data_IF_208770368131
#
_entry.id   IF_208770368131
#
_cell.length_a   1.000
_cell.length_b   1.000
_cell.length_c   1.000
_cell.angle_alpha   90.00
_cell.angle_beta   90.00
_cell.angle_gamma   90.00
#
_symmetry.space_group_name_H-M   'P 1'
#
loop_
_entity.id
_entity.type
_entity.pdbx_description
1 polymer ?
#
# COMPACT_ATOMS: atom_id res chain seq x y z
N UNK A 1 -17.10 0.54 17.74
CA UNK A 1 -16.58 -0.20 16.29
C UNK A 1 -15.71 -1.46 16.68
N UNK A 2 -16.00 -2.64 16.83
CA UNK A 2 -15.16 -3.69 17.20
C UNK A 2 -15.13 -4.60 15.98
N UNK A 3 -13.24 -3.83 15.21
CA UNK A 3 -13.12 -4.97 14.16
C UNK A 3 -12.62 -6.23 14.38
N UNK A 4 -12.72 -7.08 13.85
CA UNK A 4 -12.73 -8.48 14.34
C UNK A 4 -10.99 -8.94 14.03
N UNK A 5 -10.11 -9.27 14.94
CA UNK A 5 -9.13 -9.52 15.37
C UNK A 5 -8.43 -10.74 14.42
N UNK A 6 -7.44 -10.32 13.74
CA UNK A 6 -7.16 -11.40 12.80
C UNK A 6 -6.65 -12.79 13.55
N UNK A 7 -6.63 -13.65 13.58
CA UNK A 7 -6.31 -14.79 13.96
C UNK A 7 -4.63 -15.42 13.58
N UNK A 8 -4.00 -14.25 12.55
CA UNK A 8 -2.58 -14.38 12.77
C UNK A 8 -2.27 -13.30 13.47
N UNK A 9 -2.21 -12.65 14.39
CA UNK A 9 -1.61 -11.73 15.36
C UNK A 9 -0.39 -12.67 16.01
N UNK A 10 0.70 -12.05 15.24
CA UNK A 10 2.02 -12.78 16.22
C UNK A 10 2.34 -12.14 17.37
N UNK A 11 3.19 -12.61 18.32
CA UNK A 11 3.87 -12.40 19.65
C UNK A 11 4.71 -12.87 19.95
N UNK A 12 5.91 -11.64 20.01
CA UNK A 12 7.15 -12.12 20.22
C UNK A 12 7.28 -12.34 22.01
N UNK A 13 7.12 -13.48 22.70
CA UNK A 13 6.90 -13.74 23.96
C UNK A 13 8.86 -14.18 24.50
N UNK A 14 9.53 -13.38 25.65
CA UNK A 14 10.20 -14.31 26.01
C UNK A 14 10.43 -14.35 27.34
N UNK A 15 11.02 -16.12 27.49
CA UNK A 15 11.02 -16.64 28.77
C UNK A 15 12.70 -15.98 29.78
N UNK A 16 12.59 -16.16 30.49
CA UNK A 16 14.03 -15.97 31.30
C UNK A 16 13.89 -16.78 32.35
N UNK A 17 15.26 -17.59 32.34
CA UNK A 17 15.17 -18.82 33.35
C UNK A 17 16.14 -18.24 34.37
N UNK A 18 15.22 -18.72 35.96
CA UNK A 18 16.77 -18.33 37.16
C UNK A 18 18.29 -18.38 36.83
N UNK A 19 18.82 -19.09 35.60
CA UNK A 19 20.46 -18.64 35.48
C UNK A 19 20.07 -17.45 34.40
N UNK A 20 19.70 -16.82 34.48
CA UNK A 20 19.33 -15.03 33.67
C UNK A 20 19.84 -15.22 31.66
N UNK A 21 19.64 -16.38 31.51
CA UNK A 21 19.12 -16.81 29.97
C UNK A 21 17.60 -16.68 29.62
N UNK A 22 17.58 -15.41 28.80
CA UNK A 22 16.16 -15.26 28.14
C UNK A 22 16.43 -15.90 26.90
N UNK A 23 15.02 -16.49 26.57
CA UNK A 23 14.78 -16.75 25.19
C UNK A 23 13.76 -16.06 24.67
N UNK A 24 13.74 -15.87 22.92
CA UNK A 24 12.98 -15.11 22.34
C UNK A 24 12.23 -16.58 21.61
N UNK A 25 10.89 -16.43 21.67
CA UNK A 25 10.27 -16.96 20.88
C UNK A 25 9.13 -16.22 20.50
N UNK A 26 8.66 -16.52 18.97
CA UNK A 26 7.77 -16.12 17.99
C UNK A 26 6.26 -16.95 18.48
N UNK A 27 5.41 -16.31 18.98
CA UNK A 27 4.35 -17.54 19.20
C UNK A 27 3.05 -16.57 18.22
N UNK A 28 2.17 -17.38 18.23
CA UNK A 28 0.33 -17.07 17.59
C UNK A 28 -0.36 -17.74 18.64
N UNK A 29 -1.71 -17.46 18.63
CA UNK A 29 -3.02 -17.49 19.05
C UNK A 29 -3.10 -19.26 18.90
N UNK A 30 -3.00 -20.50 19.81
CA UNK A 30 -3.25 -21.59 19.95
C UNK A 30 -2.02 -22.06 19.63
N UNK A 31 -0.59 -21.31 19.28
CA UNK A 31 1.04 -22.59 19.41
C UNK A 31 0.97 -22.68 20.97
N UNK A 32 1.60 -24.10 20.70
CA UNK A 32 1.67 -24.52 21.82
C UNK A 32 3.36 -25.35 21.72
N UNK A 33 4.03 -25.05 23.11
CA UNK A 33 5.65 -25.16 23.33
C UNK A 33 5.41 -25.49 24.58
N UNK A 34 7.21 -26.61 24.64
CA UNK A 34 7.46 -27.37 25.84
C UNK A 34 8.46 -26.20 26.49
N UNK A 35 8.74 -26.27 27.43
CA UNK A 35 9.16 -25.43 28.69
C UNK A 35 10.01 -25.75 29.39
N UNK A 36 11.32 -25.82 29.13
CA UNK A 36 12.46 -26.30 29.88
C UNK A 36 12.93 -26.49 31.44
N UNK A 37 11.85 -26.14 32.08
CA UNK A 37 11.24 -26.02 33.48
C UNK A 37 10.29 -27.24 33.53
N UNK A 38 10.48 -28.28 34.24
CA UNK A 38 9.68 -29.67 34.68
C UNK A 38 8.80 -30.00 33.42
N UNK A 39 9.16 -30.18 32.07
CA UNK A 39 8.44 -30.99 31.18
C UNK A 39 7.56 -30.12 30.94
N UNK A 40 6.82 -29.03 31.15
CA UNK A 40 5.68 -28.48 31.22
C UNK A 40 5.43 -27.91 29.72
N UNK A 41 3.65 -27.82 29.64
CA UNK A 41 3.75 -27.51 28.39
C UNK A 41 2.64 -26.02 28.70
N UNK A 42 3.27 -24.90 27.34
CA UNK A 42 2.83 -23.65 27.39
C UNK A 42 2.11 -23.44 26.37
N UNK A 43 0.53 -23.43 26.36
CA UNK A 43 -0.26 -22.85 25.13
C UNK A 43 -0.91 -21.41 25.51
N UNK A 44 -1.09 -20.90 24.09
CA UNK A 44 -1.17 -19.40 23.74
C UNK A 44 -2.61 -19.46 23.57
N UNK A 45 -3.35 -18.98 24.81
CA UNK A 45 -4.77 -19.31 24.69
C UNK A 45 -5.38 -17.93 23.89
N UNK A 46 -4.80 -16.87 23.89
CA UNK A 46 -5.06 -15.69 23.49
C UNK A 46 -3.35 -14.51 23.31
N UNK A 47 -4.14 -14.05 22.54
CA UNK A 47 -2.91 -12.74 22.12
C UNK A 47 -4.03 -11.47 21.72
N UNK A 48 -3.69 -10.53 23.00
CA UNK A 48 -4.98 -9.28 22.97
C UNK A 48 -3.97 -8.41 22.79
N UNK A 49 -4.82 -7.14 22.49
CA UNK A 49 -3.77 -5.74 21.84
C UNK A 49 -3.96 -5.07 22.94
N UNK A 50 -4.81 -4.84 23.67
CA UNK A 50 -5.32 -3.85 24.97
C UNK A 50 -6.55 -5.19 25.47
N UNK A 51 -5.88 -5.10 26.54
CA UNK A 51 -6.68 -5.87 28.37
C UNK A 51 -6.70 -4.93 29.20
N UNK A 52 -8.21 -4.80 29.33
CA UNK A 52 -9.13 -3.16 30.32
C UNK A 52 -7.71 -2.22 29.97
N UNK A 53 -7.63 -1.66 29.39
CA UNK A 53 -6.97 -0.34 28.63
C UNK A 53 -5.42 -0.54 29.78
N UNK A 54 -5.12 -1.72 29.89
CA UNK A 54 -3.36 -2.01 30.79
C UNK A 54 -2.79 -2.18 29.64
N UNK A 55 -2.93 -2.24 27.98
CA UNK A 55 -2.22 -2.67 27.06
C UNK A 55 -2.12 -4.04 26.67
N UNK A 56 -0.75 -3.90 26.07
CA UNK A 56 -0.81 -5.59 25.23
C UNK A 56 -0.52 -6.72 25.95
N UNK A 57 -1.06 -7.93 25.82
CA UNK A 57 -0.92 -8.63 26.75
C UNK A 57 -1.10 -10.48 26.20
N UNK A 58 -0.51 -11.16 26.79
CA UNK A 58 -0.95 -12.91 26.34
C UNK A 58 -1.27 -13.57 27.19
N UNK A 59 -2.78 -14.02 27.02
CA UNK A 59 -2.85 -15.55 27.94
C UNK A 59 -2.00 -16.79 28.05
N UNK A 60 -1.31 -17.25 28.57
CA UNK A 60 -0.52 -18.49 28.69
C UNK A 60 -1.73 -19.31 29.34
N UNK A 61 -1.27 -20.40 28.96
CA UNK A 61 -1.40 -21.65 30.02
C UNK A 61 -0.45 -23.07 30.11
N UNK A 62 -0.42 -22.92 31.49
CA UNK A 62 1.02 -23.69 31.49
C UNK A 62 0.29 -24.92 32.01
N UNK A 63 0.68 -26.12 31.78
CA UNK A 63 0.25 -27.29 32.22
C UNK A 63 1.62 -28.21 32.56
N UNK A 64 1.45 -28.50 33.53
CA UNK A 64 2.83 -29.08 34.50
C UNK A 64 2.07 -30.16 35.38
N UNK A 65 2.19 -31.76 35.24
CA UNK A 65 2.22 -32.33 36.32
C UNK A 65 0.40 -32.95 37.15
N UNK A 66 -0.41 -32.48 36.06
CA UNK A 66 -1.77 -32.27 36.72
C UNK A 66 -2.25 -30.95 37.67
N UNK A 67 -0.96 -29.45 37.45
CA UNK A 67 -1.20 -28.20 37.90
C UNK A 67 -1.43 -27.75 36.73
N UNK A 68 -2.87 -26.95 36.48
CA UNK A 68 -2.95 -26.12 35.09
C UNK A 68 -3.33 -24.80 35.65
N UNK A 69 -1.72 -24.01 35.34
CA UNK A 69 -1.69 -22.39 35.65
C UNK A 69 -2.46 -21.86 34.34
N UNK A 70 -2.99 -20.57 34.33
CA UNK A 70 -3.55 -19.67 33.17
C UNK A 70 -3.20 -18.39 33.52
N UNK A 71 -2.37 -17.20 33.14
CA UNK A 71 -2.14 -16.41 33.59
C UNK A 71 -1.65 -14.88 32.20
N UNK A 72 -1.88 -13.89 32.77
CA UNK A 72 -1.43 -13.11 31.66
C UNK A 72 -0.34 -12.52 31.43
N UNK A 73 0.90 -12.12 30.28
CA UNK A 73 1.73 -11.71 30.18
C UNK A 73 1.96 -10.38 29.46
N UNK A 74 1.86 -9.12 30.32
CA UNK A 74 1.85 -8.07 29.74
C UNK A 74 3.11 -7.53 29.42
N UNK A 75 3.28 -6.99 28.26
CA UNK A 75 4.55 -5.68 27.93
C UNK A 75 5.09 -5.09 29.12
N UNK A 76 4.05 -4.18 29.30
CA UNK A 76 4.45 -3.17 30.29
C UNK A 76 3.87 -3.44 32.02
N UNK A 77 4.37 -4.70 32.44
CA UNK A 77 4.00 -5.02 33.63
C UNK A 77 4.66 -4.39 34.69
N UNK A 78 5.72 -3.39 34.68
CA UNK A 78 6.80 -3.26 35.49
C UNK A 78 6.08 -1.77 35.48
N UNK A 79 6.00 -0.99 34.32
CA UNK A 79 5.56 0.02 34.78
C UNK A 79 3.75 0.63 35.03
N UNK A 80 2.90 -0.45 34.80
CA UNK A 80 1.25 -1.00 35.43
C UNK A 80 1.63 -1.19 37.04
N UNK A 81 2.65 -2.21 37.21
CA UNK A 81 2.73 -1.88 38.75
C UNK A 81 3.74 -0.79 39.57
N UNK A 82 4.40 0.07 39.15
CA UNK A 82 4.85 0.89 39.87
C UNK A 82 3.32 2.35 39.70
N UNK A 83 2.60 2.41 38.72
CA UNK A 83 1.24 3.09 39.23
C UNK A 83 0.78 2.28 40.09
N UNK A 84 0.04 1.30 40.11
CA UNK A 84 -0.77 0.30 41.09
C UNK A 84 0.11 -0.61 41.87
N UNK A 85 0.75 -0.68 42.68
CA UNK A 85 1.68 -1.75 43.43
C UNK A 85 1.10 -2.80 44.04
N UNK A 86 -0.49 -2.69 44.11
CA UNK A 86 -1.53 -3.56 44.85
C UNK A 86 -1.80 -4.54 43.70
N UNK A 87 -1.74 -4.37 42.29
CA UNK A 87 -2.25 -4.96 41.46
C UNK A 87 -1.91 -6.33 41.15
N UNK A 88 -1.00 -6.62 41.51
CA UNK A 88 -0.05 -7.93 41.18
C UNK A 88 -0.31 -8.88 42.65
N UNK A 89 -0.38 -8.02 43.51
CA UNK A 89 -0.99 -8.84 44.91
C UNK A 89 -3.27 -8.94 44.50
N UNK A 90 -3.86 -8.00 44.37
CA UNK A 90 -5.32 -8.38 44.24
C UNK A 90 -5.71 -9.08 43.02
N UNK A 91 -4.53 -9.30 41.83
CA UNK A 91 -5.02 -9.87 40.63
C UNK A 91 -4.21 -11.38 40.56
N UNK A 92 -3.78 -12.24 40.95
CA UNK A 92 -2.61 -12.63 40.80
C UNK A 92 -2.53 -13.36 39.68
N UNK A 93 -3.43 -13.53 38.46
CA UNK A 93 -3.19 -13.63 37.33
C UNK A 93 -2.60 -12.82 36.21
N UNK A 94 -2.51 -11.68 36.93
CA UNK A 94 -1.34 -10.62 35.98
C UNK A 94 0.17 -10.97 36.28
N UNK A 95 0.42 -12.01 37.36
CA UNK A 95 1.83 -11.86 37.74
C UNK A 95 2.64 -12.93 37.11
N UNK A 96 3.47 -12.05 36.14
CA UNK A 96 4.77 -12.79 34.78
C UNK A 96 5.40 -14.01 35.42
N UNK A 97 5.76 -14.12 36.71
CA UNK A 97 6.56 -14.98 37.54
C UNK A 97 5.44 -16.18 38.26
N UNK A 98 4.03 -16.15 38.18
CA UNK A 98 3.49 -17.36 38.54
C UNK A 98 3.91 -18.70 38.60
N UNK A 99 4.71 -18.81 37.32
CA UNK A 99 5.25 -20.33 37.13
C UNK A 99 6.76 -20.45 37.35
N UNK A 100 6.97 -19.91 39.06
CA UNK A 100 8.81 -20.19 39.44
C UNK A 100 9.05 -21.25 39.09
N UNK A 101 10.46 -21.34 38.65
CA UNK A 101 11.01 -20.14 38.16
C UNK A 101 11.63 -19.41 36.81
N UNK A 102 10.50 -19.87 36.17
CA UNK A 102 10.40 -18.94 34.75
C UNK A 102 9.35 -17.65 35.18
N UNK A 103 9.99 -16.11 34.24
CA UNK A 103 9.28 -15.33 34.51
C UNK A 103 9.39 -14.49 32.83
N UNK A 104 7.84 -14.55 32.37
CA UNK A 104 7.86 -14.40 31.10
C UNK A 104 7.21 -13.07 30.90
N UNK A 105 8.07 -12.48 29.79
CA UNK A 105 8.10 -10.92 29.03
C UNK A 105 7.82 -11.09 27.74
N UNK A 106 6.68 -10.04 27.75
CA UNK A 106 6.16 -9.83 26.23
C UNK A 106 6.67 -8.43 25.76
N UNK A 107 7.76 -9.00 24.36
CA UNK A 107 8.77 -8.21 24.29
C UNK A 107 8.19 -6.79 23.07
N UNK A 108 7.02 -7.62 21.40
CA UNK A 108 6.72 -6.99 20.81
C UNK A 108 5.31 -7.92 20.52
N UNK A 109 4.37 -6.93 19.96
CA UNK A 109 3.48 -7.64 19.08
C UNK A 109 3.45 -7.02 17.50
N UNK A 110 3.55 -8.26 16.67
CA UNK A 110 3.32 -7.88 15.05
C UNK A 110 2.03 -7.86 14.47
N UNK A 111 1.75 -6.24 14.58
CA UNK A 111 0.64 -6.05 14.12
C UNK A 111 0.58 -6.00 12.44
N UNK A 112 -0.70 -7.23 11.91
CA UNK A 112 -1.16 -7.14 10.57
C UNK A 112 -2.74 -6.81 10.93
N UNK A 113 -2.79 -5.57 11.07
CA UNK A 113 -3.92 -4.85 10.55
C UNK A 113 -4.68 -5.46 9.58
N UNK A 114 -5.72 -5.97 9.39
CA UNK A 114 -6.46 -6.22 8.57
C UNK A 114 -7.27 -5.67 8.34
N UNK A 115 -7.72 -4.27 7.88
CA UNK A 115 -8.40 -3.30 6.95
C UNK A 115 -9.14 -3.80 6.48
N UNK A 116 -10.59 -4.54 6.76
CA UNK A 116 -11.60 -4.70 6.20
C UNK A 116 -11.82 -4.25 4.85
N UNK A 117 -10.92 -3.33 4.71
CA UNK A 117 -10.94 -2.68 2.85
C UNK A 117 -10.62 -4.25 2.56
N UNK A 118 -11.26 -4.99 1.58
CA UNK A 118 -10.65 -5.90 0.78
C UNK A 118 -10.34 -4.72 -0.10
N UNK A 119 -9.32 -5.20 -0.94
CA UNK A 119 -8.47 -4.65 -2.31
C UNK A 119 -9.32 -5.06 -3.38
N UNK A 120 -10.85 -4.44 -3.70
CA UNK A 120 -11.31 -5.23 -4.70
C UNK A 120 -11.00 -4.37 -6.39
N UNK A 121 -10.09 -5.23 -6.50
CA UNK A 121 -9.21 -4.59 -7.74
C UNK A 121 -10.33 -5.05 -9.24
N UNK A 122 -10.72 -3.93 -9.38
CA UNK A 122 -12.41 -4.29 -10.21
C UNK A 122 -11.28 -4.49 -11.37
N UNK A 123 -11.77 -5.55 -12.36
CA UNK A 123 -11.01 -6.54 -13.55
C UNK A 123 -11.53 -5.00 -14.75
N UNK A 124 -12.59 -4.41 -14.46
CA UNK A 124 -12.97 -3.45 -15.30
C UNK A 124 -12.22 -2.27 -15.90
N UNK A 125 -11.29 -2.01 -14.22
CA UNK A 125 -10.34 -0.61 -14.22
C UNK A 125 -9.44 0.14 -15.36
N UNK A 126 -8.67 -1.45 -15.65
CA UNK A 126 -7.88 -1.20 -17.03
C UNK A 126 -8.27 -0.95 -17.90
N UNK A 127 -9.47 -1.16 -18.32
CA UNK A 127 -10.63 -1.11 -19.77
C UNK A 127 -11.14 0.16 -19.74
N UNK A 128 -11.61 0.71 -18.94
CA UNK A 128 -12.35 1.96 -18.70
C UNK A 128 -10.33 3.03 -18.48
N UNK A 129 -9.48 2.76 -18.30
CA UNK A 129 -8.68 3.52 -18.33
C UNK A 129 -8.00 3.56 -19.88
N UNK A 130 -7.88 2.11 -20.36
CA UNK A 130 -7.67 2.16 -21.72
C UNK A 130 -8.36 3.05 -22.81
N UNK A 131 -10.06 3.20 -23.26
CA UNK A 131 -10.67 3.57 -23.14
C UNK A 131 -10.46 5.38 -23.09
N UNK A 132 -10.33 5.72 -21.81
CA UNK A 132 -9.86 7.46 -21.60
C UNK A 132 -8.64 8.23 -22.20
N UNK A 133 -7.77 7.12 -22.17
CA UNK A 133 -6.59 7.32 -23.15
C UNK A 133 -6.80 7.37 -24.49
N UNK A 134 -7.47 6.64 -24.91
CA UNK A 134 -7.73 6.77 -26.68
C UNK A 134 -8.85 8.06 -26.91
N UNK A 135 -9.58 8.55 -26.34
CA UNK A 135 -10.50 9.69 -26.04
C UNK A 135 -9.41 10.77 -26.06
N UNK A 136 -8.20 10.98 -25.22
CA UNK A 136 -7.45 11.83 -24.93
C UNK A 136 -7.17 11.54 -26.46
N UNK A 137 -6.16 11.21 -26.71
CA UNK A 137 -4.98 10.93 -27.87
C UNK A 137 -6.13 11.40 -29.18
N UNK A 138 -7.15 11.00 -29.39
CA UNK A 138 -8.68 11.09 -30.37
C UNK A 138 -8.34 12.78 -30.76
N UNK A 139 -8.56 13.39 -29.36
CA UNK A 139 -9.24 14.50 -29.23
C UNK A 139 -7.75 16.06 -29.63
N UNK A 140 -6.39 15.27 -29.08
CA UNK A 140 -5.18 16.02 -29.38
C UNK A 140 -5.01 15.72 -31.52
N UNK A 141 -5.01 14.27 -31.49
CA UNK A 141 -5.05 14.50 -33.30
C UNK A 141 -6.44 15.33 -33.71
N UNK A 142 -7.38 15.31 -33.64
CA UNK A 142 -8.61 16.03 -33.68
C UNK A 142 -7.83 18.24 -33.77
N UNK A 143 -7.20 18.54 -32.50
CA UNK A 143 -7.11 19.40 -32.40
C UNK A 143 -5.17 19.53 -32.99
N UNK A 144 -4.80 18.77 -33.08
CA UNK A 144 -3.24 19.24 -33.96
C UNK A 144 -3.81 19.35 -36.00
N UNK A 145 -4.62 18.42 -36.60
CA UNK A 145 -5.00 18.33 -37.75
C UNK A 145 -5.42 20.01 -38.19
N UNK A 146 -4.61 20.92 -38.91
CA UNK A 146 -4.36 21.88 -39.23
C UNK A 146 -5.19 21.56 -40.65
N UNK A 147 -6.63 21.83 -41.20
CA UNK A 147 -7.02 22.23 -42.16
C UNK A 147 -6.26 23.64 -43.33
N UNK A 148 -5.78 22.38 -44.36
CA UNK A 148 -5.29 23.71 -45.11
C UNK A 148 -6.11 23.42 -46.74
N UNK A 149 -6.38 24.95 -47.01
CA UNK A 149 -6.78 24.98 -48.33
C UNK A 149 -6.28 25.62 -49.29
N UNK A 150 -6.14 25.52 -50.59
CA UNK A 150 -5.10 26.14 -51.31
C UNK A 150 -6.16 26.58 -52.97
N UNK A 151 -5.84 27.72 -53.18
CA UNK A 151 -6.68 27.68 -54.34
C UNK A 151 -5.30 28.47 -55.54
N UNK A 152 -5.42 28.01 -56.46
CA UNK A 152 -4.91 28.41 -57.80
C UNK A 152 -5.69 28.88 -59.03
N UNK A 153 -5.72 30.43 -59.10
CA UNK A 153 -6.75 31.32 -60.34
C UNK A 153 -5.16 31.23 -61.24
N UNK A 154 -5.50 31.09 -63.08
CA UNK A 154 -4.87 30.77 -64.02
C UNK A 154 -6.02 31.74 -64.68
N UNK A 155 -5.15 33.11 -65.07
CA UNK A 155 -6.24 33.74 -66.24
C UNK A 155 -5.62 34.17 -67.25
N UNK A 156 -5.54 33.97 -68.89
CA UNK A 156 -5.19 34.44 -69.86
C UNK A 156 -5.20 35.61 -70.01
N UNK A 157 -4.24 36.20 -70.49
CA UNK A 157 -4.49 37.90 -70.13
C UNK A 157 -3.86 37.88 -72.19
N UNK A 158 -3.84 38.65 -73.03
CA UNK A 158 -3.37 38.77 -74.39
C UNK A 158 -2.56 38.33 -75.02
N UNK A 159 -1.11 38.55 -74.12
CA UNK A 159 0.08 38.94 -74.10
C UNK A 159 0.76 38.17 -72.99
N UNK A 160 -0.08 37.25 -72.69
CA UNK A 160 1.09 36.85 -70.46
C UNK A 160 -0.25 35.48 -69.89
N UNK A 161 0.45 34.95 -69.49
CA UNK A 161 -0.35 34.05 -69.02
C UNK A 161 -0.60 34.18 -67.43
N UNK A 162 -0.92 34.73 -66.45
CA UNK A 162 -1.41 35.00 -65.10
C UNK A 162 -1.57 34.04 -64.55
N UNK A 163 -0.98 33.29 -63.04
CA UNK A 163 -0.86 32.79 -62.61
C UNK A 163 -0.87 33.03 -61.45
N UNK A 164 -1.90 33.19 -60.09
CA UNK A 164 -2.12 33.45 -58.41
C UNK A 164 -2.58 32.20 -57.91
N UNK A 165 -1.34 31.86 -56.88
CA UNK A 165 -1.78 30.88 -55.77
C UNK A 165 -1.58 31.37 -54.56
N UNK A 166 -3.31 31.66 -54.23
CA UNK A 166 -3.59 31.75 -52.87
C UNK A 166 -3.79 30.98 -51.75
N UNK A 167 -3.61 30.53 -50.35
CA UNK A 167 -4.20 29.58 -49.49
C UNK A 167 -4.66 30.13 -47.97
N UNK A 168 -5.41 29.54 -47.64
CA UNK A 168 -5.91 29.93 -46.04
C UNK A 168 -5.86 28.74 -45.37
N UNK A 169 -5.13 28.64 -44.62
CA UNK A 169 -5.01 27.54 -43.20
C UNK A 169 -5.48 28.44 -41.93
N UNK A 170 -6.37 27.05 -41.00
CA UNK A 170 -7.10 27.75 -40.06
C UNK A 170 -6.01 27.97 -38.73
N UNK A 171 -4.60 26.93 -38.75
CA UNK A 171 -3.45 26.94 -37.77
C UNK A 171 -1.94 27.05 -38.75
N UNK A 172 -1.14 27.73 -38.22
CA UNK A 172 0.00 27.18 -38.99
C UNK A 172 0.46 28.34 -40.20
N UNK A 173 -0.14 29.50 -40.39
CA UNK A 173 -0.01 30.56 -41.61
C UNK A 173 1.52 30.45 -42.19
N UNK A 174 2.38 30.99 -41.47
CA UNK A 174 3.64 31.12 -41.93
C UNK A 174 4.37 29.52 -42.69
N UNK A 175 4.08 28.59 -41.89
CA UNK A 175 4.23 27.33 -42.55
C UNK A 175 3.36 26.95 -44.19
N UNK A 176 2.12 27.82 -44.13
CA UNK A 176 1.84 27.81 -45.61
C UNK A 176 2.36 28.81 -46.61
N UNK A 177 2.38 30.45 -45.99
CA UNK A 177 2.98 30.81 -46.90
C UNK A 177 4.68 30.37 -47.27
N UNK A 178 5.24 30.23 -46.70
CA UNK A 178 6.74 29.00 -46.64
C UNK A 178 6.00 28.19 -47.74
N UNK A 179 5.06 27.23 -47.96
CA UNK A 179 4.94 26.16 -48.78
C UNK A 179 4.42 26.73 -50.35
N UNK A 180 3.63 28.21 -49.94
CA UNK A 180 2.89 28.70 -51.21
C UNK A 180 4.19 29.39 -51.79
N UNK A 181 4.94 30.16 -51.48
CA UNK A 181 6.18 30.63 -51.71
C UNK A 181 7.17 29.52 -52.92
N UNK A 182 7.15 28.46 -52.34
CA UNK A 182 7.92 27.27 -53.08
C UNK A 182 7.31 26.62 -53.71
N UNK A 183 5.85 26.75 -54.16
CA UNK A 183 5.29 26.34 -54.81
C UNK A 183 5.58 27.31 -56.09
N UNK A 184 4.96 28.63 -56.03
CA UNK A 184 5.09 29.87 -56.90
C UNK A 184 6.92 29.80 -57.65
N UNK A 185 8.09 29.82 -56.69
CA UNK A 185 9.30 29.16 -56.92
C UNK A 185 9.61 28.67 -58.22
N UNK A 186 8.77 27.04 -57.77
CA UNK A 186 8.54 25.88 -58.85
C UNK A 186 8.10 26.54 -60.12
N UNK A 187 6.94 26.42 -59.87
CA UNK A 187 6.22 27.26 -61.44
C UNK A 187 6.77 28.25 -61.77
N UNK A 188 7.23 29.07 -61.35
CA UNK A 188 8.46 30.56 -62.25
C UNK A 188 9.59 29.94 -62.75
N UNK A 189 10.31 28.65 -62.39
CA UNK A 189 11.06 28.07 -62.75
C UNK A 189 10.56 27.55 -64.09
N UNK A 190 9.97 26.23 -64.23
CA UNK A 190 9.06 25.56 -65.10
C UNK A 190 8.62 26.26 -66.16
N UNK A 191 8.33 27.74 -65.84
CA UNK A 191 7.47 28.39 -67.18
C UNK A 191 8.64 29.69 -67.80
N UNK A 192 9.87 29.93 -67.35
CA UNK A 192 10.94 29.88 -67.63
C UNK A 192 11.62 29.41 -69.00
N UNK A 193 11.55 28.19 -68.88
CA UNK A 193 12.41 27.17 -69.23
C UNK A 193 11.69 26.76 -70.85
#
# INVERSE_FOLDING_TARGET
SSYGISPETKAVLTYTTAGGKSTDIMVKQGDVFQLPAKKARATVLRVEENIMQLGPAVKLSIEADKKHIQFWVFQHIKEIAEVNPGLLSEVPLFNPGLFKPLVFSLKTIEKRYYTGLRVVRDPGVPFALTGGVFLLVGLITIYFTAHQRIWVLVEQQPQRVKISVNGISNRYSTSLAGKLNRLRQRISGEIAT
#
